data_IF_223398894016
#
_entry.id   IF_223398894016
#
_cell.length_a   1.000
_cell.length_b   1.000
_cell.length_c   1.000
_cell.angle_alpha   90.00
_cell.angle_beta   90.00
_cell.angle_gamma   90.00
#
_symmetry.space_group_name_H-M   'P 1'
#
loop_
_entity.id
_entity.type
_entity.pdbx_description
1 polymer ?
#
# COMPACT_ATOMS: atom_id res chain seq x y z
N UNK A 1 13.36 73.95 -40.00
CA UNK A 1 12.23 73.23 -39.60
C UNK A 1 13.13 71.59 -39.18
N UNK A 2 13.16 72.17 -37.56
CA UNK A 2 13.81 70.84 -36.94
C UNK A 2 12.37 70.19 -35.89
N UNK A 3 12.11 69.10 -36.14
CA UNK A 3 11.04 68.55 -35.11
C UNK A 3 11.57 68.27 -33.78
N UNK A 4 10.81 68.03 -32.96
CA UNK A 4 11.03 67.69 -31.26
C UNK A 4 11.04 66.01 -31.04
N UNK A 5 11.87 65.55 -30.66
CA UNK A 5 11.98 64.19 -29.99
C UNK A 5 10.95 64.01 -28.79
N UNK A 6 10.00 63.38 -28.64
CA UNK A 6 9.52 63.00 -27.29
C UNK A 6 10.51 62.23 -26.95
N UNK A 7 10.19 62.69 -25.30
CA UNK A 7 10.72 62.42 -23.87
C UNK A 7 10.48 60.75 -23.82
N UNK A 8 11.72 60.22 -24.26
CA UNK A 8 12.05 58.31 -22.89
C UNK A 8 11.35 58.79 -21.85
N UNK A 9 10.11 58.34 -21.33
CA UNK A 9 9.76 57.87 -19.91
C UNK A 9 10.71 56.64 -19.49
N UNK A 10 11.42 56.58 -18.43
CA UNK A 10 12.33 55.52 -17.83
C UNK A 10 11.05 55.09 -16.85
N UNK A 11 10.93 53.63 -17.37
CA UNK A 11 10.13 52.71 -16.45
C UNK A 11 11.76 52.24 -15.61
N UNK A 12 10.88 52.32 -14.80
CA UNK A 12 11.41 51.53 -13.26
C UNK A 12 10.84 50.35 -13.20
N UNK A 13 11.76 49.56 -13.80
CA UNK A 13 12.09 48.07 -13.50
C UNK A 13 11.94 47.63 -11.73
N UNK A 14 10.39 47.76 -11.87
CA UNK A 14 10.18 46.88 -10.12
C UNK A 14 10.84 45.17 -10.01
N UNK A 15 12.07 45.46 -9.78
CA UNK A 15 12.98 43.96 -8.86
C UNK A 15 11.62 43.57 -7.57
N UNK A 16 10.80 42.23 -8.70
CA UNK A 16 9.85 41.53 -8.12
C UNK A 16 10.84 40.56 -7.42
N UNK A 17 11.18 40.82 -5.73
CA UNK A 17 11.80 39.70 -4.92
C UNK A 17 10.76 38.02 -5.25
N UNK A 18 11.10 37.19 -5.79
CA UNK A 18 10.53 35.67 -5.96
C UNK A 18 10.56 35.89 -3.92
N UNK A 19 9.40 35.21 -3.77
CA UNK A 19 9.23 34.50 -2.59
C UNK A 19 9.97 33.44 -1.82
N UNK A 20 11.18 33.60 -1.29
CA UNK A 20 12.04 32.27 -0.51
C UNK A 20 11.34 31.41 -0.20
N UNK A 21 9.89 30.43 -0.02
CA UNK A 21 9.52 29.76 0.45
C UNK A 21 10.48 28.42 0.27
N UNK A 22 11.17 28.39 1.52
CA UNK A 22 12.03 27.68 1.75
C UNK A 22 11.39 26.77 3.34
N UNK A 23 10.71 26.17 2.40
CA UNK A 23 10.04 25.24 3.08
C UNK A 23 11.06 23.97 3.73
N UNK A 24 11.75 24.24 4.97
CA UNK A 24 12.71 23.34 5.99
C UNK A 24 11.64 21.90 5.58
N UNK A 25 12.45 20.96 5.30
CA UNK A 25 11.90 19.46 5.33
C UNK A 25 11.64 19.11 6.31
N UNK A 26 10.31 19.18 6.67
CA UNK A 26 9.83 18.65 8.12
C UNK A 26 8.59 17.88 7.41
N UNK A 27 8.42 16.82 8.27
CA UNK A 27 7.71 15.96 8.00
C UNK A 27 6.14 17.09 7.82
N UNK A 28 5.15 16.49 7.04
CA UNK A 28 3.79 16.83 7.33
C UNK A 28 3.06 16.83 8.28
N UNK A 29 2.20 17.42 8.61
CA UNK A 29 1.47 16.98 10.37
C UNK A 29 0.47 15.76 9.76
N UNK A 30 0.16 15.85 8.27
CA UNK A 30 -0.92 14.90 8.10
C UNK A 30 -0.39 13.35 8.43
N UNK A 31 1.24 13.05 8.02
CA UNK A 31 1.94 11.94 8.37
C UNK A 31 1.90 11.55 9.65
N UNK A 32 2.22 12.56 10.59
CA UNK A 32 1.77 12.33 12.32
C UNK A 32 0.71 11.72 12.60
N UNK A 33 -0.37 12.57 11.81
CA UNK A 33 -1.81 12.09 12.73
C UNK A 33 -2.34 10.08 12.20
N UNK A 34 -1.71 10.50 10.71
CA UNK A 34 -2.17 8.87 10.39
C UNK A 34 -1.23 7.85 11.43
N UNK A 35 -0.17 8.01 11.58
CA UNK A 35 0.90 7.30 12.09
C UNK A 35 0.33 6.93 13.69
N UNK A 36 -0.26 8.32 13.83
CA UNK A 36 -0.83 8.25 15.72
C UNK A 36 -2.52 7.18 15.08
N UNK A 37 -2.93 7.47 14.67
CA UNK A 37 -4.45 6.64 14.72
C UNK A 37 -4.13 5.29 13.96
N UNK A 38 -2.92 4.71 12.56
CA UNK A 38 -2.83 3.66 12.76
C UNK A 38 -1.93 3.35 14.08
N UNK A 39 -1.53 3.68 14.98
CA UNK A 39 -0.84 3.13 16.18
C UNK A 39 -1.99 2.82 17.27
N UNK A 40 -3.13 3.42 17.20
CA UNK A 40 -4.26 3.07 17.61
C UNK A 40 -4.78 1.93 17.60
N UNK A 41 -5.01 1.95 15.95
CA UNK A 41 -5.76 1.04 15.58
C UNK A 41 -4.78 -0.38 15.41
N UNK A 42 -3.63 -0.49 15.31
CA UNK A 42 -2.58 -1.74 15.44
C UNK A 42 -2.62 -2.09 16.61
N UNK A 43 -3.56 -1.88 18.08
CA UNK A 43 -3.43 -2.55 19.14
C UNK A 43 -3.67 -3.99 19.03
N UNK A 44 -4.50 -4.50 18.36
CA UNK A 44 -5.22 -6.02 18.11
C UNK A 44 -3.90 -6.79 17.33
N UNK A 45 -3.27 -6.20 17.20
CA UNK A 45 -2.26 -6.45 16.26
C UNK A 45 -0.94 -6.26 16.27
N UNK A 46 0.23 -6.72 17.58
CA UNK A 46 1.57 -7.00 18.32
C UNK A 46 2.19 -6.52 17.05
N UNK A 47 2.88 -7.37 16.05
CA UNK A 47 4.05 -6.85 14.85
C UNK A 47 3.34 -5.99 14.25
N UNK A 48 2.26 -5.12 14.29
CA UNK A 48 2.34 -4.22 13.06
C UNK A 48 1.97 -3.18 14.40
N UNK A 49 1.31 -3.05 15.39
CA UNK A 49 1.83 -1.86 16.15
C UNK A 49 3.82 -1.53 16.38
N UNK A 50 4.38 -2.75 16.33
CA UNK A 50 5.80 -2.74 17.27
C UNK A 50 6.38 -1.61 15.94
N UNK A 51 6.36 -2.35 14.43
CA UNK A 51 6.31 -1.96 13.27
C UNK A 51 6.13 -0.27 13.44
N UNK A 52 4.78 0.56 13.39
CA UNK A 52 4.07 1.68 13.37
C UNK A 52 4.97 2.36 14.40
N UNK A 53 5.43 1.82 15.78
CA UNK A 53 6.38 2.52 16.47
C UNK A 53 7.00 2.67 16.21
N UNK A 54 8.32 2.03 15.37
CA UNK A 54 9.94 2.04 14.99
C UNK A 54 9.32 3.25 14.15
N UNK A 55 8.86 3.44 12.89
CA UNK A 55 8.20 4.25 12.51
C UNK A 55 8.17 5.62 12.56
N UNK A 56 7.39 5.81 13.92
CA UNK A 56 6.78 6.78 14.70
C UNK A 56 8.84 7.54 14.89
N UNK A 57 9.24 6.52 15.50
CA UNK A 57 10.49 6.74 16.18
C UNK A 57 11.51 7.25 15.31
N UNK A 58 11.49 6.54 14.35
CA UNK A 58 11.88 7.12 12.54
C UNK A 58 12.01 8.54 12.36
N UNK A 59 10.49 8.82 12.73
CA UNK A 59 10.08 9.98 12.26
C UNK A 59 10.78 11.23 13.41
N UNK A 60 10.49 11.12 14.38
CA UNK A 60 11.03 11.92 15.73
C UNK A 60 12.38 12.39 15.39
N UNK A 61 13.20 11.24 14.94
CA UNK A 61 15.09 11.23 14.73
C UNK A 61 14.99 12.03 13.70
N UNK A 62 14.19 12.06 12.25
CA UNK A 62 14.66 12.81 11.23
C UNK A 62 14.07 13.92 11.60
N UNK A 63 13.01 14.59 12.52
CA UNK A 63 13.22 15.98 12.43
C UNK A 63 13.84 16.38 13.61
N UNK A 64 14.62 15.63 14.49
CA UNK A 64 15.91 16.36 15.40
C UNK A 64 16.98 16.45 14.93
N UNK A 65 16.99 15.65 13.56
CA UNK A 65 18.61 15.51 12.86
C UNK A 65 18.68 16.95 12.16
N UNK A 66 19.56 17.57 12.19
CA UNK A 66 20.04 19.05 11.57
C UNK A 66 20.83 19.39 10.37
N UNK A 67 21.66 18.25 10.25
CA UNK A 67 22.61 17.96 9.47
C UNK A 67 21.87 16.88 8.01
N UNK A 68 21.20 16.18 8.27
CA UNK A 68 20.89 15.45 6.87
C UNK A 68 18.85 15.28 7.17
N UNK A 69 18.62 16.62 7.42
CA UNK A 69 17.43 16.75 7.43
C UNK A 69 16.20 15.85 6.14
N UNK A 70 16.49 16.12 5.32
CA UNK A 70 15.93 15.95 4.21
C UNK A 70 15.77 14.16 3.63
N UNK A 71 17.35 13.77 3.66
CA UNK A 71 17.63 12.42 3.48
C UNK A 71 16.88 11.17 4.73
N UNK A 72 16.38 11.67 6.01
CA UNK A 72 16.36 11.73 7.15
C UNK A 72 14.84 11.59 7.03
N UNK A 73 14.23 12.54 6.34
CA UNK A 73 12.98 12.87 5.67
C UNK A 73 12.37 11.73 5.06
N UNK A 74 13.19 11.45 4.01
CA UNK A 74 12.84 11.13 2.60
C UNK A 74 12.80 9.25 3.52
N UNK A 75 13.95 8.96 4.09
CA UNK A 75 13.26 7.56 4.55
C UNK A 75 12.18 7.45 5.69
N UNK A 76 12.07 8.11 6.50
CA UNK A 76 10.99 8.28 7.11
C UNK A 76 9.51 8.21 6.77
N UNK A 77 9.28 9.07 5.27
CA UNK A 77 8.21 9.18 4.67
C UNK A 77 8.20 7.85 3.63
N UNK A 78 9.12 7.08 3.15
CA UNK A 78 9.58 5.72 2.74
C UNK A 78 9.14 5.18 3.06
N UNK A 79 8.99 4.51 4.55
CA UNK A 79 8.75 3.70 5.81
C UNK A 79 7.57 3.66 6.24
N UNK A 80 6.97 5.54 5.76
CA UNK A 80 5.17 5.36 6.17
C UNK A 80 4.45 4.68 4.82
N UNK A 81 5.37 5.32 3.97
CA UNK A 81 4.32 4.81 2.73
C UNK A 81 4.29 2.97 3.11
N UNK A 82 5.38 2.27 3.38
CA UNK A 82 4.94 0.61 3.18
C UNK A 82 4.37 0.39 4.20
N UNK A 83 4.19 1.01 5.74
CA UNK A 83 3.75 0.99 6.42
C UNK A 83 2.21 0.88 6.56
N UNK A 84 1.47 2.13 5.31
CA UNK A 84 0.43 2.26 4.81
C UNK A 84 0.10 0.87 3.93
N UNK A 85 0.84 -0.03 3.13
CA UNK A 85 0.17 -0.69 2.19
C UNK A 85 0.92 -1.83 3.04
N UNK A 86 1.17 -2.18 4.05
CA UNK A 86 1.18 -3.22 4.94
C UNK A 86 -0.26 -3.53 5.93
N UNK A 87 -1.08 -2.22 6.49
CA UNK A 87 -1.74 -1.80 7.05
C UNK A 87 -2.76 -2.22 6.10
N UNK A 88 -3.10 -1.91 4.93
CA UNK A 88 -4.34 -2.00 3.92
C UNK A 88 -4.67 -3.57 3.58
N UNK A 89 -3.42 -4.07 3.69
CA UNK A 89 -3.41 -5.38 3.27
C UNK A 89 -3.85 -6.48 4.40
N UNK A 90 -3.80 -6.17 4.97
CA UNK A 90 -3.98 -6.66 6.58
C UNK A 90 -5.36 -6.50 6.88
N UNK A 91 -6.81 -6.75 6.19
CA UNK A 91 -7.87 -6.91 6.50
C UNK A 91 -8.42 -7.18 7.82
N UNK A 92 -7.80 -8.46 8.38
CA UNK A 92 -8.19 -9.25 9.46
C UNK A 92 -6.82 -9.47 10.44
N UNK A 93 -6.26 -9.58 11.18
CA UNK A 93 -5.47 -9.24 12.08
C UNK A 93 -5.36 -11.35 12.74
N UNK A 94 -6.73 -11.81 12.69
CA UNK A 94 -6.58 -12.85 12.97
C UNK A 94 -6.16 -14.14 12.09
N UNK A 95 -6.78 -13.73 10.41
CA UNK A 95 -6.35 -14.62 9.43
C UNK A 95 -5.24 -14.16 8.50
N UNK A 96 -3.68 -13.57 8.92
CA UNK A 96 -2.70 -13.44 8.25
C UNK A 96 -2.05 -14.83 7.88
N UNK A 97 -1.84 -14.94 6.76
CA UNK A 97 -1.20 -15.77 6.20
C UNK A 97 0.27 -16.06 6.62
N UNK A 98 1.23 -17.41 6.68
CA UNK A 98 2.61 -17.27 7.35
C UNK A 98 3.49 -16.10 6.30
N UNK A 99 3.67 -16.56 4.92
CA UNK A 99 4.66 -15.69 4.34
C UNK A 99 4.23 -14.13 4.51
N UNK A 100 2.85 -13.60 4.84
CA UNK A 100 2.90 -12.35 4.99
C UNK A 100 3.49 -12.04 6.29
N UNK A 101 3.20 -12.82 7.43
CA UNK A 101 3.47 -12.52 8.71
C UNK A 101 5.36 -12.37 8.95
N UNK A 102 6.01 -13.10 8.00
CA UNK A 102 7.39 -13.18 8.00
C UNK A 102 7.64 -12.32 7.52
N UNK A 103 7.04 -11.65 6.37
CA UNK A 103 7.50 -10.20 5.60
C UNK A 103 7.54 -9.10 6.45
N UNK A 104 6.14 -8.96 7.28
CA UNK A 104 5.52 -8.10 8.47
C UNK A 104 7.62 -8.01 9.69
N UNK A 105 7.53 -9.39 9.92
CA UNK A 105 8.72 -9.57 11.07
C UNK A 105 9.87 -8.83 10.38
N UNK A 106 10.09 -8.94 8.82
CA UNK A 106 11.40 -9.02 8.32
C UNK A 106 11.69 -7.38 8.64
N UNK A 107 10.65 -7.12 7.89
CA UNK A 107 10.21 -4.89 7.92
C UNK A 107 10.47 -4.50 9.00
N UNK A 108 9.44 -5.45 10.32
CA UNK A 108 10.06 -4.78 11.60
C UNK A 108 10.98 -4.81 11.95
N UNK A 109 12.21 -5.88 11.83
CA UNK A 109 13.68 -5.70 11.70
C UNK A 109 14.81 -4.65 11.36
N UNK A 110 13.91 -4.80 9.86
CA UNK A 110 15.00 -3.25 9.23
C UNK A 110 14.92 -1.69 9.72
N UNK A 111 13.51 -1.64 10.31
CA UNK A 111 12.87 -0.52 10.75
C UNK A 111 13.73 -0.57 12.33
N UNK A 112 14.21 -1.80 13.06
CA UNK A 112 15.02 -1.63 14.03
C UNK A 112 16.50 -1.21 13.43
N UNK A 113 17.03 -1.61 12.27
CA UNK A 113 18.17 -1.19 11.81
C UNK A 113 18.65 -0.03 11.78
N UNK A 114 17.31 0.53 10.30
CA UNK A 114 17.59 1.90 10.65
C UNK A 114 17.82 2.87 11.67
N UNK A 115 16.23 2.53 12.59
CA UNK A 115 16.30 3.68 13.57
C UNK A 115 17.80 3.89 14.24
N UNK A 116 18.76 2.75 14.64
CA UNK A 116 19.64 2.26 15.23
C UNK A 116 20.50 3.28 14.42
N UNK A 117 21.18 2.95 13.20
CA UNK A 117 22.05 3.86 12.19
C UNK A 117 21.40 5.13 12.60
N UNK A 118 20.42 5.46 12.31
CA UNK A 118 20.10 6.88 12.50
C UNK A 118 20.34 8.00 13.83
N UNK A 119 20.24 6.74 14.67
CA UNK A 119 20.49 7.64 16.76
C UNK A 119 21.83 8.12 16.46
N UNK A 120 22.44 7.12 16.05
CA UNK A 120 24.21 6.80 15.54
C UNK A 120 24.36 7.72 14.41
N UNK A 121 23.56 8.33 13.81
CA UNK A 121 24.03 9.16 12.82
C UNK A 121 23.77 11.13 13.84
N UNK A 122 22.57 10.79 14.29
CA UNK A 122 22.54 11.67 14.71
C UNK A 122 23.05 12.28 16.48
N UNK A 123 23.80 11.13 16.98
CA UNK A 123 24.82 11.68 18.01
C UNK A 123 26.53 11.62 17.88
N UNK A 124 26.54 11.25 15.92
CA UNK A 124 27.99 11.29 15.98
C UNK A 124 28.73 12.72 15.81
N UNK A 125 30.10 12.68 16.16
CA UNK A 125 30.72 14.20 16.00
C UNK A 125 30.76 14.65 14.55
N UNK A 126 30.75 15.72 14.42
CA UNK A 126 30.83 16.68 13.14
C UNK A 126 32.23 16.24 12.41
N UNK A 127 33.40 15.72 12.96
CA UNK A 127 34.32 15.12 12.08
C UNK A 127 34.23 13.66 11.71
N UNK A 128 33.30 13.11 13.13
CA UNK A 128 33.46 11.52 12.16
C UNK A 128 32.16 11.41 11.48
N UNK A 129 31.31 12.69 11.29
CA UNK A 129 30.39 12.50 10.11
C UNK A 129 30.64 13.15 8.85
N UNK A 130 31.76 13.94 8.75
CA UNK A 130 32.28 14.26 7.45
C UNK A 130 33.27 12.83 6.74
N UNK A 131 34.10 12.69 7.25
CA UNK A 131 34.78 11.15 7.09
C UNK A 131 33.68 10.46 6.63
N UNK A 132 32.57 9.93 7.20
CA UNK A 132 32.36 8.82 6.76
C UNK A 132 30.38 9.86 6.33
N UNK A 133 30.67 10.38 5.64
CA UNK A 133 29.35 10.79 5.08
C UNK A 133 28.66 9.47 3.97
N UNK A 134 29.84 9.36 2.79
CA UNK A 134 29.53 8.74 2.05
C UNK A 134 29.16 7.01 2.53
N UNK A 135 29.61 7.05 3.76
CA UNK A 135 29.62 5.75 4.06
C UNK A 135 27.80 5.23 4.93
N UNK A 136 27.70 6.85 5.48
CA UNK A 136 26.28 6.59 6.19
C UNK A 136 25.52 6.87 4.83
N UNK A 137 25.73 7.78 3.94
CA UNK A 137 24.76 7.38 2.78
C UNK A 137 24.18 6.48 1.81
N UNK A 138 25.84 5.34 1.81
CA UNK A 138 25.52 4.38 1.13
C UNK A 138 24.96 3.42 2.10
N UNK A 139 25.16 3.63 3.51
CA UNK A 139 24.40 2.63 4.64
C UNK A 139 23.06 2.82 4.71
N UNK A 140 22.57 4.24 4.58
CA UNK A 140 20.82 4.75 4.04
C UNK A 140 20.03 4.06 2.97
N UNK A 141 20.67 3.83 1.70
CA UNK A 141 20.98 3.53 0.63
C UNK A 141 20.65 2.46 0.41
N UNK A 142 21.57 1.74 1.16
CA UNK A 142 21.44 -0.20 1.35
C UNK A 142 20.49 -0.67 2.04
N UNK A 143 19.62 0.26 3.23
CA UNK A 143 18.64 0.34 3.75
C UNK A 143 17.65 0.20 2.67
N UNK A 144 17.50 1.69 2.00
CA UNK A 144 16.27 2.00 1.61
C UNK A 144 16.25 0.66 0.40
N UNK A 145 17.16 0.14 -0.59
CA UNK A 145 17.18 -0.77 -1.26
C UNK A 145 16.82 -2.40 -0.65
N UNK A 146 16.85 -2.07 0.71
CA UNK A 146 16.44 -3.83 1.73
C UNK A 146 14.41 -3.68 1.93
N UNK A 147 14.29 -2.25 2.16
CA UNK A 147 13.13 -1.99 2.58
C UNK A 147 12.13 -1.97 1.46
N UNK A 148 12.61 -1.43 -0.25
CA UNK A 148 12.18 -1.63 -1.68
C UNK A 148 11.95 -2.89 -1.67
N UNK A 149 12.65 -4.42 -1.34
CA UNK A 149 13.17 -5.34 -2.13
C UNK A 149 12.16 -6.29 -0.96
N UNK A 150 11.98 -5.91 0.65
CA UNK A 150 10.94 -6.46 1.34
C UNK A 150 9.58 -5.69 0.71
N UNK A 151 9.13 -4.35 0.43
CA UNK A 151 8.15 -4.31 -0.25
C UNK A 151 7.28 -4.96 -1.72
N UNK A 152 8.75 -5.40 -2.67
CA UNK A 152 8.37 -6.76 -3.61
C UNK A 152 7.60 -7.70 -3.40
N UNK A 153 8.42 -8.29 -2.03
CA UNK A 153 8.26 -9.93 -1.25
C UNK A 153 6.59 -9.71 -1.28
N UNK A 154 6.57 -8.14 -0.36
CA UNK A 154 5.21 -8.14 0.11
C UNK A 154 4.27 -8.16 -1.10
N UNK A 155 3.96 -7.61 -2.02
CA UNK A 155 3.76 -7.21 -2.94
C UNK A 155 3.20 -8.71 -3.73
N UNK A 156 4.42 -9.48 -4.02
CA UNK A 156 4.45 -10.42 -4.92
C UNK A 156 3.24 -11.65 -3.72
N UNK A 157 3.70 -11.64 -2.71
CA UNK A 157 2.91 -12.59 -1.54
C UNK A 157 1.61 -11.93 -1.94
N UNK A 158 1.04 -10.98 -1.81
CA UNK A 158 -0.26 -10.12 -1.69
C UNK A 158 -0.91 -10.92 -3.49
N UNK A 159 -0.27 -10.80 -4.40
CA UNK A 159 -1.04 -11.33 -5.52
C UNK A 159 -1.25 -12.13 -5.82
N UNK A 160 -0.34 -13.18 -5.00
CA UNK A 160 -0.44 -14.43 -4.91
C UNK A 160 -1.48 -14.95 -4.58
N UNK A 161 -1.85 -14.37 -3.44
CA UNK A 161 -3.23 -14.42 -2.59
C UNK A 161 -4.70 -14.52 -3.33
N UNK A 162 -4.64 -13.22 -3.63
CA UNK A 162 -5.47 -12.90 -4.58
C UNK A 162 -6.23 -13.53 -5.97
N UNK A 163 -4.85 -14.40 -6.40
CA UNK A 163 -4.75 -14.99 -7.86
C UNK A 163 -5.29 -16.62 -6.86
N UNK A 164 -5.03 -17.11 -6.12
CA UNK A 164 -5.47 -17.97 -5.54
C UNK A 164 -6.95 -18.16 -4.76
N UNK A 165 -7.51 -17.35 -4.11
CA UNK A 165 -8.87 -16.63 -3.72
C UNK A 165 -9.43 -16.80 -5.33
N UNK A 166 -8.85 -16.09 -6.35
CA UNK A 166 -10.01 -16.37 -7.78
C UNK A 166 -10.25 -17.41 -8.34
N UNK A 167 -9.08 -18.09 -7.91
CA UNK A 167 -8.91 -19.47 -8.92
C UNK A 167 -10.06 -20.60 -7.67
N UNK A 168 -9.77 -20.28 -6.52
CA UNK A 168 -11.01 -21.15 -5.69
C UNK A 168 -12.64 -20.99 -5.94
N UNK A 169 -12.62 -19.73 -5.97
CA UNK A 169 -14.19 -18.92 -6.34
C UNK A 169 -14.31 -19.50 -7.34
N UNK A 170 -13.65 -19.71 -8.67
CA UNK A 170 -13.81 -20.31 -10.17
C UNK A 170 -14.27 -21.18 -10.14
N UNK A 171 -13.41 -22.42 -9.29
CA UNK A 171 -13.74 -23.74 -9.46
C UNK A 171 -15.03 -23.53 -8.79
N UNK A 172 -15.37 -23.49 -7.78
CA UNK A 172 -16.37 -23.10 -6.93
C UNK A 172 -17.90 -22.89 -8.15
N UNK A 173 -17.62 -21.69 -8.81
CA UNK A 173 -18.59 -21.45 -9.53
C UNK A 173 -18.66 -22.51 -10.46
N UNK A 174 -17.97 -23.04 -11.14
CA UNK A 174 -17.39 -24.55 -11.63
C UNK A 174 -18.61 -25.81 -11.11
N UNK A 175 -18.17 -26.02 -9.70
CA UNK A 175 -19.00 -27.01 -9.06
C UNK A 175 -20.20 -26.74 -9.40
N UNK A 176 -21.07 -25.66 -8.93
CA UNK A 176 -21.99 -25.11 -8.74
C UNK A 176 -23.03 -25.09 -9.90
N UNK A 177 -22.09 -24.92 -10.86
CA UNK A 177 -23.24 -24.59 -12.37
C UNK A 177 -23.01 -26.26 -12.78
N UNK A 178 -22.18 -26.94 -12.75
CA UNK A 178 -22.22 -28.71 -12.77
C UNK A 178 -23.72 -29.47 -12.02
N UNK A 179 -23.69 -29.09 -10.58
CA UNK A 179 -24.61 -29.61 -9.99
C UNK A 179 -26.21 -28.88 -10.47
N UNK A 180 -26.29 -27.84 -10.77
CA UNK A 180 -27.52 -27.16 -11.21
C UNK A 180 -27.76 -28.18 -12.92
N UNK A 181 -26.79 -27.75 -13.96
CA UNK A 181 -27.28 -28.97 -14.56
C UNK A 181 -27.59 -30.14 -14.02
N UNK A 182 -26.89 -30.36 -13.39
CA UNK A 182 -27.01 -32.45 -13.39
C UNK A 182 -28.36 -32.24 -12.81
N UNK A 183 -28.57 -31.46 -11.61
CA UNK A 183 -30.51 -31.70 -11.11
C UNK A 183 -31.49 -31.18 -12.21
N UNK A 184 -30.93 -30.17 -13.30
CA UNK A 184 -32.04 -30.21 -14.43
C UNK A 184 -32.12 -31.54 -15.39
N UNK A 185 -30.79 -31.93 -15.62
CA UNK A 185 -31.02 -32.94 -16.61
C UNK A 185 -31.46 -34.00 -15.65
N UNK A 186 -31.43 -34.27 -14.80
CA UNK A 186 -32.02 -36.26 -13.83
C UNK A 186 -33.13 -35.73 -13.43
N UNK A 187 -33.53 -34.22 -12.61
CA UNK A 187 -34.62 -34.19 -12.20
C UNK A 187 -35.71 -33.51 -12.66
N UNK A 188 -35.72 -32.43 -13.84
CA UNK A 188 -36.89 -31.74 -14.57
C UNK A 188 -37.14 -32.04 -16.01
N UNK A 189 -36.36 -32.80 -16.52
CA UNK A 189 -36.55 -33.09 -17.81
C UNK A 189 -37.04 -34.22 -17.77
N UNK A 190 -36.69 -35.82 -16.85
CA UNK A 190 -38.05 -36.54 -16.85
C UNK A 190 -39.06 -36.34 -16.53
N UNK A 191 -39.33 -35.45 -16.09
CA UNK A 191 -40.88 -35.51 -15.54
C UNK A 191 -41.24 -34.01 -16.47
N UNK A 192 -40.98 -33.26 -17.02
CA UNK A 192 -41.76 -32.53 -18.31
C UNK A 192 -42.04 -33.93 -19.30
N UNK A 193 -40.78 -34.64 -19.48
CA UNK A 193 -41.39 -35.78 -20.65
C UNK A 193 -42.33 -36.24 -20.42
N UNK A 194 -42.69 -36.99 -19.00
CA UNK A 194 -43.50 -37.67 -18.51
C UNK A 194 -44.96 -36.53 -18.74
N UNK A 195 -45.01 -35.41 -18.40
CA UNK A 195 -45.71 -34.81 -17.94
C UNK A 195 -46.49 -34.53 -20.05
N UNK A 196 -45.56 -34.31 -20.91
CA UNK A 196 -46.20 -34.61 -21.89
C UNK A 196 -46.59 -35.76 -22.82
N UNK A 197 -45.82 -36.16 -22.40
CA UNK A 197 -46.62 -37.60 -22.71
C UNK A 197 -48.11 -38.34 -22.03
N UNK A 198 -48.01 -37.62 -21.01
CA UNK A 198 -49.51 -38.01 -20.44
C UNK A 198 -50.78 -37.36 -21.29
N UNK A 199 -49.83 -36.01 -21.34
CA UNK A 199 -50.94 -34.90 -22.09
C UNK A 199 -51.32 -35.12 -23.80
N UNK A 200 -50.58 -35.87 -24.50
CA UNK A 200 -50.62 -36.52 -25.92
C UNK A 200 -51.65 -37.97 -25.69
N UNK A 201 -51.69 -38.55 -24.62
CA UNK A 201 -52.65 -39.16 -24.41
C UNK A 201 -53.73 -39.36 -24.08
N UNK A 202 -54.04 -38.27 -23.52
CA UNK A 202 -55.43 -37.86 -23.12
C UNK A 202 -56.43 -37.32 -24.55
N UNK A 203 -55.44 -36.84 -25.10
CA UNK A 203 -55.86 -36.27 -26.40
C UNK A 203 -56.68 -37.48 -27.35
N UNK A 204 -56.17 -38.72 -27.18
CA UNK A 204 -56.63 -39.82 -28.12
C UNK A 204 -58.03 -40.16 -27.79
N UNK A 205 -57.62 -40.92 -26.29
CA UNK A 205 -59.00 -41.39 -25.25
C UNK A 205 -60.39 -40.01 -25.53
N UNK A 206 -60.40 -39.24 -25.95
CA UNK A 206 -61.53 -38.44 -25.88
C UNK A 206 -62.02 -38.32 -26.90
N UNK A 207 -62.18 -39.08 -28.20
CA UNK A 207 -63.01 -38.88 -29.64
C UNK A 207 -64.56 -40.31 -29.02
N UNK A 208 -65.39 -39.29 -29.42
CA UNK A 208 -66.44 -40.00 -28.87
C UNK A 208 -66.79 -41.19 -30.04
N UNK A 209 -67.25 -42.21 -29.48
CA UNK A 209 -67.62 -43.33 -30.12
C UNK A 209 -68.59 -43.04 -31.34
N UNK A 210 -68.51 -43.54 -32.68
CA UNK A 210 -69.42 -43.59 -33.65
C UNK A 210 -70.66 -44.32 -33.68
#
# INVERSE_FOLDING_TARGET
MRLPFPSRARLKASTAKPPSSRTSPALPDIVWTSLLALKESADAFPPLKSAVGGVIEICKIAERTKHSKSEACDIALRTKEILDLVADAVPDPSHIPAPMLQSIKRFTSILGDIRCRMKEIALSSWRSRLVNLNRNERALQGLKSRLDDTHRDFQTASALRLELAQTKLAAQQVRTQREIETIIKDGLLPQISRALFYSKLNVFFCLPPK
#
